data_IF_364711150720
#
_entry.id   IF_364711150720
#
_cell.length_a   1.000
_cell.length_b   1.000
_cell.length_c   1.000
_cell.angle_alpha   90.00
_cell.angle_beta   90.00
_cell.angle_gamma   90.00
#
_symmetry.space_group_name_H-M   'P 1'
#
loop_
_entity.id
_entity.type
_entity.pdbx_description
1 polymer ?
#
# COMPACT_ATOMS: atom_id res chain seq x y z
N UNK A 1 12.13 11.44 23.92
CA UNK A 1 11.13 10.63 22.98
C UNK A 1 9.99 11.06 22.60
N UNK A 2 8.59 11.99 22.92
CA UNK A 2 7.93 12.05 21.86
C UNK A 2 8.01 12.60 21.38
N UNK A 3 8.56 13.99 21.39
CA UNK A 3 8.83 15.08 20.38
C UNK A 3 9.80 14.87 19.41
N UNK A 4 10.79 13.66 19.72
CA UNK A 4 12.24 13.49 18.52
C UNK A 4 11.10 12.62 17.20
N UNK A 5 10.00 11.75 17.86
CA UNK A 5 9.47 10.46 16.78
C UNK A 5 8.16 11.89 16.47
N UNK A 6 7.48 12.74 16.77
CA UNK A 6 6.77 14.01 16.28
C UNK A 6 7.34 14.83 15.28
N UNK A 7 8.48 14.45 15.36
CA UNK A 7 9.31 15.71 14.48
C UNK A 7 9.58 14.49 13.57
N UNK A 8 10.27 13.17 13.75
CA UNK A 8 10.40 12.21 12.38
C UNK A 8 9.17 12.26 11.71
N UNK A 9 7.94 11.98 12.38
CA UNK A 9 7.10 11.75 11.44
C UNK A 9 6.65 12.64 10.32
N UNK A 10 6.80 14.34 10.89
CA UNK A 10 6.25 15.32 10.20
C UNK A 10 7.85 15.49 9.11
N UNK A 11 8.42 15.31 9.54
CA UNK A 11 10.02 15.10 8.73
C UNK A 11 9.69 14.41 7.32
N UNK A 12 9.32 12.96 7.60
CA UNK A 12 8.96 12.18 6.56
C UNK A 12 7.84 12.34 6.13
N UNK A 13 6.69 12.95 6.03
CA UNK A 13 5.87 13.15 6.14
C UNK A 13 6.21 14.25 4.91
N UNK A 14 6.35 15.38 5.26
CA UNK A 14 6.82 16.55 4.24
C UNK A 14 7.92 16.19 3.26
N UNK A 15 9.27 15.29 3.71
CA UNK A 15 9.41 14.55 2.42
C UNK A 15 8.31 14.02 1.32
N UNK A 16 7.77 12.72 2.11
CA UNK A 16 7.25 12.31 1.19
C UNK A 16 5.93 13.04 -0.14
N UNK A 17 5.62 14.14 0.88
CA UNK A 17 4.29 15.05 0.06
C UNK A 17 5.15 15.75 -0.90
N UNK A 18 6.66 16.25 -0.47
CA UNK A 18 6.64 17.19 -1.32
C UNK A 18 7.50 16.20 -2.33
N UNK A 19 7.88 14.84 -2.38
CA UNK A 19 8.43 13.84 -3.35
C UNK A 19 7.21 14.10 -4.34
N UNK A 20 6.02 13.75 -3.89
CA UNK A 20 5.01 13.27 -4.59
C UNK A 20 4.28 14.57 -5.72
N UNK A 21 4.62 15.82 -4.93
CA UNK A 21 4.48 16.77 -5.96
C UNK A 21 5.01 16.68 -6.87
N UNK A 22 6.34 16.99 -7.00
CA UNK A 22 7.72 17.39 -7.99
C UNK A 22 7.87 15.76 -9.32
N UNK A 23 7.80 14.62 -8.39
CA UNK A 23 7.67 13.44 -9.06
C UNK A 23 6.22 13.15 -10.17
N UNK A 24 6.94 12.57 -11.38
CA UNK A 24 5.69 11.86 -12.19
C UNK A 24 4.59 10.80 -11.27
N UNK A 25 3.61 10.75 -11.38
CA UNK A 25 2.73 9.59 -10.56
C UNK A 25 2.96 8.33 -10.83
N UNK A 26 2.79 7.28 -10.45
CA UNK A 26 2.92 5.81 -10.89
C UNK A 26 1.74 6.07 -12.02
N UNK A 27 2.67 5.21 -12.94
CA UNK A 27 1.87 4.62 -14.32
C UNK A 27 0.21 4.17 -14.71
N UNK A 28 -0.06 3.09 -13.15
CA UNK A 28 -1.19 2.64 -13.05
C UNK A 28 -2.52 3.58 -12.49
N UNK A 29 -1.86 4.70 -11.59
CA UNK A 29 -3.15 5.36 -11.06
C UNK A 29 -4.01 5.69 -12.00
N UNK A 30 -3.39 6.59 -13.04
CA UNK A 30 -4.79 7.38 -14.00
C UNK A 30 -5.47 6.31 -14.82
N UNK A 31 -4.90 5.25 -15.52
CA UNK A 31 -5.73 4.63 -16.99
C UNK A 31 -6.15 3.08 -15.84
N UNK A 32 -5.46 3.12 -14.65
CA UNK A 32 -6.40 1.42 -13.63
C UNK A 32 -6.88 2.36 -12.78
N UNK A 33 -6.18 2.92 -11.52
CA UNK A 33 -7.14 3.14 -10.20
C UNK A 33 -7.84 4.33 -10.61
N UNK A 34 -8.08 5.27 -10.82
CA UNK A 34 -8.54 6.71 -11.29
C UNK A 34 -10.05 5.90 -11.51
N UNK A 35 -10.04 5.17 -12.93
CA UNK A 35 -11.18 5.07 -13.62
C UNK A 35 -12.14 3.93 -12.43
N UNK A 36 -11.52 2.86 -11.99
CA UNK A 36 -12.10 1.76 -11.35
C UNK A 36 -12.76 2.83 -10.04
N UNK A 37 -12.07 3.36 -9.44
CA UNK A 37 -12.77 4.23 -8.20
C UNK A 37 -14.14 4.92 -8.54
N UNK A 38 -13.83 5.75 -9.84
CA UNK A 38 -14.80 6.71 -10.45
C UNK A 38 -16.33 5.74 -10.78
N UNK A 39 -15.99 4.27 -11.27
CA UNK A 39 -16.99 3.77 -12.06
C UNK A 39 -17.64 2.25 -10.98
N UNK A 40 -16.99 2.55 -9.77
CA UNK A 40 -17.21 1.39 -9.02
C UNK A 40 -18.80 0.71 -9.04
N UNK A 41 -19.70 2.52 -8.01
CA UNK A 41 -20.73 1.97 -8.16
C UNK A 41 -21.50 1.48 -9.48
N UNK A 42 -21.40 1.69 -10.74
CA UNK A 42 -21.93 0.79 -11.90
C UNK A 42 -21.39 -0.81 -11.81
N UNK A 43 -20.12 -0.93 -11.76
CA UNK A 43 -19.71 -2.30 -11.41
C UNK A 43 -21.06 -3.27 -10.41
N UNK A 44 -21.51 -2.56 -9.73
CA UNK A 44 -21.80 -3.14 -8.45
C UNK A 44 -23.14 -3.14 -8.79
N UNK A 45 -24.22 -2.32 -9.78
CA UNK A 45 -25.35 -2.29 -10.13
C UNK A 45 -25.65 -2.78 -11.55
N UNK A 46 -24.95 -2.82 -12.27
CA UNK A 46 -24.79 -2.96 -13.52
C UNK A 46 -24.26 -3.64 -14.36
N UNK A 47 -23.52 -4.41 -14.37
CA UNK A 47 -23.13 -5.80 -14.96
C UNK A 47 -22.09 -5.54 -16.43
N UNK A 48 -21.27 -4.05 -16.06
CA UNK A 48 -20.84 -3.54 -16.98
C UNK A 48 -18.99 -3.78 -16.73
N UNK A 49 -18.56 -4.37 -17.85
CA UNK A 49 -17.05 -4.67 -17.23
C UNK A 49 -16.65 -3.26 -17.69
N UNK A 50 -15.75 -2.41 -16.69
CA UNK A 50 -15.37 -1.19 -16.89
C UNK A 50 -13.74 -1.31 -16.70
N UNK A 51 -13.20 -0.56 -17.86
CA UNK A 51 -12.09 -0.66 -18.14
C UNK A 51 -10.62 0.19 -16.85
N UNK A 52 -10.77 -0.44 -16.17
CA UNK A 52 -10.33 0.02 -15.25
C UNK A 52 -9.52 -1.03 -14.01
N UNK A 53 -8.40 -1.31 -14.23
CA UNK A 53 -7.79 -2.72 -13.33
C UNK A 53 -7.17 -2.28 -12.17
N UNK A 54 -8.22 -2.45 -11.07
CA UNK A 54 -7.72 -2.57 -9.80
C UNK A 54 -8.71 -3.49 -8.77
N UNK A 55 -7.81 -4.69 -8.84
CA UNK A 55 -8.43 -5.92 -8.59
C UNK A 55 -8.04 -5.78 -6.68
N UNK A 56 -8.92 -5.03 -6.23
CA UNK A 56 -9.48 -4.87 -5.22
C UNK A 56 -10.69 -5.16 -4.53
N UNK A 57 -10.51 -5.55 -3.30
CA UNK A 57 -12.03 -5.74 -2.68
C UNK A 57 -12.96 -5.06 -1.91
N UNK A 58 -14.04 -5.18 -1.68
CA UNK A 58 -15.22 -4.01 -1.83
C UNK A 58 -14.59 -3.10 -0.42
N UNK A 59 -14.02 -3.76 0.37
CA UNK A 59 -13.30 -3.07 1.79
C UNK A 59 -12.29 -2.13 1.58
N UNK A 60 -10.74 -2.41 0.70
CA UNK A 60 -10.17 -1.54 -0.28
C UNK A 60 -10.82 -0.21 -0.92
N UNK A 61 -12.29 -0.06 -1.74
CA UNK A 61 -13.01 0.72 -1.99
C UNK A 61 -13.54 1.17 -1.08
N UNK A 62 -14.21 0.92 0.35
CA UNK A 62 -14.60 1.92 0.64
C UNK A 62 -13.47 2.65 1.35
N UNK A 63 -12.35 2.38 1.90
CA UNK A 63 -11.46 3.27 2.19
C UNK A 63 -10.86 4.16 0.91
N UNK A 64 -10.64 3.71 0.04
CA UNK A 64 -10.19 4.93 -1.08
C UNK A 64 -11.09 5.43 -1.71
N UNK A 65 -12.26 5.28 -2.06
CA UNK A 65 -13.54 6.17 -2.78
C UNK A 65 -13.46 7.78 -1.82
N UNK A 66 -13.97 7.25 -0.64
CA UNK A 66 -14.21 9.00 -0.23
C UNK A 66 -12.56 9.89 -0.28
N UNK A 67 -11.67 9.45 -0.08
CA UNK A 67 -10.62 10.03 -0.14
C UNK A 67 -10.28 10.79 -1.87
N UNK A 68 -10.46 9.36 -2.98
CA UNK A 68 -10.58 9.61 -4.26
C UNK A 68 -11.59 11.15 -4.59
N UNK A 69 -12.80 11.28 -3.59
CA UNK A 69 -13.58 11.60 -4.31
C UNK A 69 -13.35 13.03 -3.88
N UNK A 70 -12.53 13.67 -2.42
CA UNK A 70 -11.85 14.44 -1.73
C UNK A 70 -10.91 15.11 -2.86
N UNK A 71 -10.39 14.14 -3.66
CA UNK A 71 -9.30 14.43 -4.55
C UNK A 71 -10.20 14.63 -5.88
N UNK A 72 -11.23 15.02 -6.37
CA UNK A 72 -11.85 14.97 -7.58
C UNK A 72 -11.15 14.15 -8.76
N UNK A 73 -10.86 13.41 -7.71
CA UNK A 73 -10.38 11.53 -9.20
C UNK A 73 -9.58 12.40 -9.76
N UNK A 74 -8.34 12.98 -9.02
CA UNK A 74 -7.60 13.35 -9.80
C UNK A 74 -6.22 12.46 -9.32
N UNK A 75 -5.75 11.68 -9.69
CA UNK A 75 -4.57 10.43 -8.83
C UNK A 75 -3.72 11.23 -8.54
N UNK A 76 -3.02 13.02 -8.42
CA UNK A 76 -1.93 13.20 -7.96
C UNK A 76 -2.14 14.20 -6.42
N UNK A 77 -3.45 14.45 -6.75
CA UNK A 77 -3.89 14.70 -5.05
C UNK A 77 -4.49 13.24 -4.35
N UNK A 78 -5.17 12.46 -5.05
CA UNK A 78 -4.96 11.05 -4.01
C UNK A 78 -4.08 10.87 -3.41
N UNK A 79 -2.83 10.42 -4.29
CA UNK A 79 -1.55 9.95 -3.58
C UNK A 79 -0.78 10.89 -2.55
N UNK A 80 -1.44 12.02 -2.66
CA UNK A 80 -1.37 13.42 -1.61
C UNK A 80 -2.38 13.31 -0.64
N UNK A 81 -3.03 13.14 -0.59
CA UNK A 81 -4.05 12.30 0.40
C UNK A 81 -4.04 11.38 1.14
N UNK A 82 -3.57 10.03 0.24
CA UNK A 82 -2.79 9.13 1.43
C UNK A 82 -1.70 9.32 1.98
N UNK A 83 -0.45 9.92 1.21
CA UNK A 83 0.23 10.17 2.31
C UNK A 83 0.19 11.18 3.05
N UNK A 84 -0.27 12.15 3.65
CA UNK A 84 -1.13 12.75 4.21
C UNK A 84 -1.67 11.89 6.23
N UNK A 85 -2.59 11.07 5.29
CA UNK A 85 -3.30 10.06 5.91
C UNK A 85 -2.15 9.07 7.27
N UNK A 86 -1.29 9.16 5.99
CA UNK A 86 0.10 7.69 5.72
C UNK A 86 0.30 8.19 7.25
N UNK A 87 0.31 9.65 7.49
CA UNK A 87 1.08 10.10 8.31
C UNK A 87 0.41 9.34 10.47
N UNK A 88 -0.29 9.36 10.41
CA UNK A 88 -1.46 8.59 11.45
C UNK A 88 -0.57 7.37 11.70
N UNK A 89 -0.38 6.32 10.88
CA UNK A 89 -0.30 5.33 10.61
C UNK A 89 1.01 5.18 11.20
N UNK A 90 2.10 5.92 10.86
CA UNK A 90 3.49 5.67 10.41
C UNK A 90 3.67 6.43 12.49
N UNK A 91 3.06 6.94 12.97
CA UNK A 91 3.07 7.83 14.52
C UNK A 91 2.57 6.33 15.18
N UNK A 92 1.18 5.52 14.61
CA UNK A 92 0.93 4.09 15.50
C UNK A 92 1.81 3.82 15.18
N UNK A 93 2.67 2.79 14.39
CA UNK A 93 3.66 2.50 13.73
C UNK A 93 4.90 2.08 14.93
N UNK A 94 5.16 3.33 15.64
CA UNK A 94 5.71 3.47 16.83
C UNK A 94 5.70 2.68 18.00
N UNK A 95 4.47 2.14 18.53
CA UNK A 95 3.52 1.45 19.00
C UNK A 95 4.92 -0.60 18.91
N UNK A 96 5.13 -0.30 17.66
CA UNK A 96 5.71 -1.74 17.53
C UNK A 96 7.30 -2.01 17.95
N UNK A 97 8.00 -0.31 18.55
CA UNK A 97 9.40 -0.24 18.89
C UNK A 97 9.80 0.50 17.28
N UNK A 98 10.81 0.99 17.69
CA UNK A 98 11.72 2.02 16.91
C UNK A 98 12.10 0.78 15.04
N UNK A 99 12.32 -0.41 15.87
CA UNK A 99 12.36 -1.45 14.57
C UNK A 99 10.87 -1.35 13.41
N UNK A 100 9.90 -1.73 14.07
CA UNK A 100 8.54 -1.78 13.46
C UNK A 100 8.40 0.06 13.15
N UNK A 101 8.65 1.06 13.77
CA UNK A 101 8.49 2.16 12.93
C UNK A 101 9.65 2.14 11.59
N UNK A 102 10.52 1.99 11.28
CA UNK A 102 11.67 2.41 10.65
C UNK A 102 10.97 1.29 9.69
N UNK A 103 10.67 -0.08 9.88
CA UNK A 103 10.26 -1.37 8.60
C UNK A 103 8.98 -0.24 8.05
N UNK A 104 8.21 -0.25 8.80
CA UNK A 104 7.14 0.70 8.12
C UNK A 104 7.36 2.31 7.47
N UNK A 105 7.73 2.85 7.99
CA UNK A 105 8.06 3.78 7.11
C UNK A 105 9.12 3.76 6.11
N UNK A 106 9.81 2.84 5.82
CA UNK A 106 10.34 2.44 4.59
C UNK A 106 9.55 1.98 4.05
N UNK A 107 8.83 0.90 4.24
CA UNK A 107 7.70 0.05 3.22
C UNK A 107 6.40 1.26 2.54
N UNK A 108 6.34 1.78 3.72
CA UNK A 108 5.38 3.00 3.30
C UNK A 108 5.81 3.89 2.20
N UNK A 109 6.99 4.58 2.85
CA UNK A 109 7.38 5.27 1.85
C UNK A 109 7.61 4.46 -0.06
N UNK A 110 8.02 3.42 0.22
CA UNK A 110 8.17 2.96 -0.84
C UNK A 110 7.07 2.53 -1.85
N UNK A 111 5.67 1.98 -0.81
CA UNK A 111 4.49 1.72 -1.70
C UNK A 111 3.93 2.91 -2.08
N UNK A 112 4.17 4.16 -0.94
CA UNK A 112 3.90 6.17 -1.65
C UNK A 112 4.05 6.10 -2.83
N UNK A 113 4.86 5.65 -3.23
CA UNK A 113 5.86 6.39 -4.28
C UNK A 113 5.49 5.44 -5.71
N UNK A 114 5.71 4.09 -5.35
CA UNK A 114 5.41 3.13 -6.75
C UNK A 114 4.37 2.32 -6.75
N UNK A 115 3.39 2.42 -5.61
CA UNK A 115 2.40 1.24 -5.77
C UNK A 115 1.35 2.01 -4.62
N UNK A 116 0.70 2.56 -4.51
CA UNK A 116 -0.19 3.83 -3.93
C UNK A 116 -1.21 2.97 -3.31
N UNK A 117 -1.94 2.34 -4.13
CA UNK A 117 -3.12 1.79 -3.92
C UNK A 117 -2.57 0.70 -2.92
N UNK A 118 -1.70 0.55 -2.34
CA UNK A 118 -1.44 -0.28 -1.35
C UNK A 118 -1.69 0.17 0.38
N UNK A 119 -0.89 1.82 0.46
CA UNK A 119 -1.08 2.20 1.41
C UNK A 119 -2.21 2.04 2.35
N UNK A 120 -3.46 2.05 1.70
CA UNK A 120 -4.68 1.42 2.55
C UNK A 120 -4.35 0.01 3.25
N UNK A 121 -4.04 -0.63 2.61
CA UNK A 121 -3.65 -2.43 2.65
C UNK A 121 -2.19 -2.06 4.29
N UNK A 122 -1.94 -1.28 4.08
CA UNK A 122 -0.64 -1.05 5.27
C UNK A 122 -1.27 -0.34 6.17
N UNK A 123 -2.11 0.37 5.94
CA UNK A 123 -3.11 1.10 7.24
C UNK A 123 -3.60 -0.34 8.35
N UNK A 124 -4.85 -1.17 7.04
CA UNK A 124 -5.05 -1.92 7.82
C UNK A 124 -4.16 -3.15 8.28
N UNK A 125 -3.14 -3.41 7.84
CA UNK A 125 -2.28 -4.00 8.65
C UNK A 125 -1.60 -3.84 10.25
N UNK A 126 -1.23 -2.29 10.15
CA UNK A 126 -0.82 -1.85 11.31
C UNK A 126 -2.34 -1.44 12.32
N UNK A 127 -3.49 -1.64 11.90
CA UNK A 127 -4.83 -1.64 12.46
C UNK A 127 -4.95 -2.44 13.46
N UNK A 128 -4.24 -3.58 13.00
CA UNK A 128 -3.79 -4.92 13.95
C UNK A 128 -3.49 -4.74 15.51
N UNK A 129 -2.57 -3.58 15.36
CA UNK A 129 -2.03 -2.95 16.70
C UNK A 129 -2.89 -2.96 17.37
N UNK A 130 -4.36 -2.43 17.34
CA UNK A 130 -5.37 -1.95 17.73
C UNK A 130 -6.41 -2.94 18.08
N UNK A 131 -6.21 -4.03 16.97
CA UNK A 131 -7.55 -4.79 16.86
C UNK A 131 -6.97 -6.23 15.74
N UNK A 132 -6.47 -7.68 16.63
CA UNK A 132 -6.27 -8.18 15.84
C UNK A 132 -6.85 -8.39 14.44
N UNK A 133 -8.23 -8.76 14.60
CA UNK A 133 -9.11 -8.49 13.43
C UNK A 133 -8.65 -8.01 11.68
N UNK A 134 -7.71 -6.83 11.77
CA UNK A 134 -7.22 -6.23 11.14
C UNK A 134 -6.47 -7.18 10.54
N UNK A 135 -5.47 -8.09 10.71
CA UNK A 135 -4.96 -8.92 10.17
C UNK A 135 -5.68 -10.00 8.75
N UNK A 136 -6.64 -10.26 9.29
CA UNK A 136 -7.62 -11.20 8.45
C UNK A 136 -8.42 -9.89 7.39
N UNK A 137 -8.49 -8.94 7.61
CA UNK A 137 -9.29 -7.69 6.61
C UNK A 137 -8.39 -7.61 5.65
N UNK A 138 -7.26 -7.32 6.25
CA UNK A 138 -6.01 -6.83 5.00
C UNK A 138 -5.87 -7.79 3.75
N UNK A 139 -5.67 -9.05 3.80
CA UNK A 139 -5.83 -10.04 2.92
C UNK A 139 -7.09 -9.79 1.80
N UNK A 140 -7.82 -9.90 2.36
CA UNK A 140 -9.84 -9.88 2.14
C UNK A 140 -10.09 -8.05 1.45
N UNK A 141 -9.39 -7.34 1.92
CA UNK A 141 -9.05 -5.98 0.80
C UNK A 141 -8.43 -5.63 0.07
N UNK A 142 -7.72 -6.79 -0.10
CA UNK A 142 -6.11 -6.70 -1.06
C UNK A 142 -6.86 -7.69 -2.20
N UNK A 143 -7.35 -8.48 -1.76
CA UNK A 143 -8.36 -10.00 -2.82
C UNK A 143 -9.66 -9.38 -3.71
N UNK A 144 -9.84 -9.64 -4.53
CA UNK A 144 -11.46 -9.03 -5.55
C UNK A 144 -12.40 -9.71 -4.49
N UNK A 145 -12.40 -9.80 -3.08
CA UNK A 145 -13.45 -9.82 -2.48
C UNK A 145 -14.70 -9.13 -2.24
N UNK A 146 -15.86 -9.04 -2.71
CA UNK A 146 -16.93 -8.55 -2.50
C UNK A 146 -17.47 -8.34 -3.43
N UNK A 147 -16.74 -8.01 -4.96
CA UNK A 147 -16.66 -7.84 -5.99
C UNK A 147 -17.45 -8.89 -7.01
N UNK A 148 -18.51 -8.40 -7.83
CA UNK A 148 -19.21 -9.86 -8.74
C UNK A 148 -18.55 -10.46 -9.56
N UNK A 149 -18.44 -11.51 -9.73
CA UNK A 149 -17.44 -12.03 -10.58
C UNK A 149 -17.42 -11.90 -11.87
N UNK A 150 -18.15 -10.99 -12.53
CA UNK A 150 -17.59 -10.44 -14.08
C UNK A 150 -16.61 -9.39 -13.63
N UNK A 151 -16.52 -9.39 -12.88
CA UNK A 151 -15.30 -7.99 -12.54
C UNK A 151 -14.15 -8.73 -12.45
N UNK A 152 -13.97 -10.06 -12.30
CA UNK A 152 -12.48 -10.99 -12.60
C UNK A 152 -11.72 -11.34 -13.55
N UNK A 153 -12.70 -11.25 -14.93
CA UNK A 153 -12.06 -11.68 -16.00
C UNK A 153 -10.60 -10.25 -16.13
N UNK A 154 -10.59 -8.85 -15.85
CA UNK A 154 -9.91 -8.14 -16.09
C UNK A 154 -9.16 -8.00 -15.05
N UNK A 155 -9.13 -8.94 -14.05
CA UNK A 155 -7.97 -8.96 -12.19
C UNK A 155 -7.20 -10.37 -13.15
N UNK A 156 -7.59 -11.11 -13.88
CA UNK A 156 -6.53 -12.14 -13.79
C UNK A 156 -5.52 -11.60 -15.14
N UNK A 157 -5.92 -10.60 -16.04
CA UNK A 157 -4.65 -9.90 -16.24
C UNK A 157 -3.69 -8.88 -15.79
N UNK A 158 -4.31 -9.00 -14.60
CA UNK A 158 -3.41 -7.70 -13.75
C UNK A 158 -2.46 -8.34 -13.02
N UNK A 159 -2.73 -9.64 -12.71
CA UNK A 159 -1.82 -10.42 -11.39
C UNK A 159 -0.81 -10.36 -12.01
N UNK A 160 -0.38 -10.92 -13.65
CA UNK A 160 1.16 -10.93 -14.32
C UNK A 160 2.02 -9.75 -14.39
N UNK A 161 1.38 -8.42 -13.69
CA UNK A 161 2.47 -7.38 -14.22
C UNK A 161 4.03 -7.52 -13.09
N UNK A 162 4.90 -7.10 -14.08
CA UNK A 162 6.24 -7.88 -13.87
C UNK A 162 6.87 -7.93 -12.72
N UNK A 163 6.24 -6.09 -11.97
CA UNK A 163 6.64 -5.97 -10.24
C UNK A 163 6.09 -6.20 -9.29
N UNK A 164 4.63 -7.21 -9.73
CA UNK A 164 3.36 -6.97 -8.31
C UNK A 164 4.14 -7.79 -7.45
N UNK A 165 5.31 -8.75 -7.25
CA UNK A 165 5.59 -10.02 -6.09
C UNK A 165 6.65 -8.96 -5.13
N UNK A 166 6.65 -7.95 -5.87
CA UNK A 166 8.11 -6.76 -4.53
C UNK A 166 6.74 -6.30 -4.47
N UNK A 167 5.19 -5.82 -4.47
CA UNK A 167 4.49 -5.29 -4.09
C UNK A 167 2.92 -6.21 -2.54
N UNK A 168 3.81 -7.37 -3.17
CA UNK A 168 2.87 -7.98 -2.72
C UNK A 168 3.68 -8.68 -1.61
N UNK A 169 5.19 -8.38 -1.91
CA UNK A 169 6.08 -9.32 -0.88
C UNK A 169 6.34 -8.48 0.32
N UNK A 170 6.25 -7.13 0.23
CA UNK A 170 6.27 -5.89 0.90
C UNK A 170 5.43 -5.87 1.74
N UNK A 171 4.01 -6.29 1.36
CA UNK A 171 2.81 -6.14 2.30
C UNK A 171 2.98 -7.69 3.03
N UNK A 172 3.15 -8.59 3.12
CA UNK A 172 3.74 -9.91 3.48
C UNK A 172 4.51 -10.04 4.30
N UNK A 173 5.94 -8.88 3.83
CA UNK A 173 6.73 -9.05 5.26
C UNK A 173 6.16 -7.35 6.11
N UNK A 174 5.50 -6.97 5.83
CA UNK A 174 4.35 -5.85 6.94
C UNK A 174 3.87 -6.69 7.64
N UNK A 175 2.83 -7.67 7.19
CA UNK A 175 1.95 -8.85 7.62
C UNK A 175 2.60 -9.44 8.50
N UNK A 176 4.01 -10.21 8.28
CA UNK A 176 4.84 -11.05 9.14
C UNK A 176 5.03 -10.34 10.23
N UNK A 177 5.70 -8.83 10.10
CA UNK A 177 6.33 -8.21 11.08
C UNK A 177 5.17 -7.42 12.66
N UNK A 178 4.08 -7.24 11.93
CA UNK A 178 2.91 -7.43 13.25
C UNK A 178 2.24 -8.58 12.83
N UNK A 179 2.48 -9.56 12.58
CA UNK A 179 1.75 -10.94 13.62
C UNK A 179 2.03 -11.79 14.11
N UNK A 180 3.91 -11.68 14.23
CA UNK A 180 4.60 -11.75 15.04
C UNK A 180 4.74 -11.00 16.07
N UNK A 181 4.91 -9.74 16.04
CA UNK A 181 4.78 -8.75 17.45
C UNK A 181 3.53 -8.78 18.10
N UNK A 182 2.22 -9.29 17.90
CA UNK A 182 1.48 -9.32 18.27
C UNK A 182 1.19 -11.11 18.93
N UNK A 183 0.79 -11.73 17.85
CA UNK A 183 0.84 -13.19 18.67
C UNK A 183 1.80 -14.14 19.10
N UNK A 184 2.99 -13.81 18.67
CA UNK A 184 4.60 -14.63 19.36
C UNK A 184 5.40 -13.61 19.59
N UNK A 185 4.76 -12.50 20.76
CA UNK A 185 5.96 -11.75 21.96
C UNK A 185 6.92 -12.52 22.43
N UNK A 186 7.00 -13.93 22.71
CA UNK A 186 7.85 -14.58 23.42
C UNK A 186 9.01 -14.92 22.20
N UNK A 187 8.80 -15.15 20.95
CA UNK A 187 9.61 -15.54 19.91
C UNK A 187 10.24 -14.47 19.71
N UNK A 188 9.56 -13.22 19.89
CA UNK A 188 10.39 -11.39 19.45
C UNK A 188 10.95 -11.65 20.11
N UNK A 189 12.52 -12.36 18.65
CA UNK A 189 13.66 -12.03 19.10
C UNK A 189 14.26 -10.66 18.32
N UNK A 190 15.14 -9.79 18.20
CA UNK A 190 15.39 -9.07 17.29
C UNK A 190 15.59 -9.40 16.04
N UNK A 191 16.02 -10.37 15.73
CA UNK A 191 16.30 -11.16 14.72
C UNK A 191 15.14 -11.53 13.31
N UNK A 192 13.86 -11.56 14.39
CA UNK A 192 12.49 -11.42 13.28
C UNK A 192 12.17 -9.90 13.12
N UNK A 193 12.56 -8.92 13.60
CA UNK A 193 12.28 -7.82 12.67
C UNK A 193 13.65 -7.44 12.26
N UNK A 194 14.90 -8.00 12.94
CA UNK A 194 15.78 -7.34 11.32
C UNK A 194 15.39 -8.34 10.40
N UNK A 195 15.60 -9.51 10.18
CA UNK A 195 15.07 -10.18 8.88
C UNK A 195 13.68 -9.71 8.10
N UNK A 196 13.00 -9.38 8.94
CA UNK A 196 11.75 -8.74 7.69
C UNK A 196 12.62 -7.43 7.37
N UNK A 197 12.66 -6.36 8.25
CA UNK A 197 13.25 -5.40 7.54
C UNK A 197 14.10 -5.61 6.29
N UNK A 198 15.56 -6.23 6.93
CA UNK A 198 16.10 -7.34 5.54
C UNK A 198 15.13 -7.37 4.40
N UNK A 199 14.26 -8.21 4.61
CA UNK A 199 13.71 -8.66 3.78
C UNK A 199 13.08 -7.71 2.71
N UNK A 200 12.76 -6.39 3.23
CA UNK A 200 11.77 -5.31 2.79
C UNK A 200 13.47 -4.73 2.05
N UNK A 201 14.16 -4.51 2.77
CA UNK A 201 15.37 -4.15 1.64
C UNK A 201 15.53 -4.96 0.48
N UNK A 202 15.79 -5.83 0.51
CA UNK A 202 16.23 -6.85 -0.79
C UNK A 202 14.97 -6.52 -1.77
N UNK A 203 13.72 -7.15 -1.36
CA UNK A 203 12.74 -6.68 -2.27
C UNK A 203 12.61 -5.24 -3.40
N UNK A 204 13.13 -4.13 -2.16
CA UNK A 204 12.92 -2.61 -2.86
C UNK A 204 14.13 -3.03 -3.80
N UNK A 205 15.50 -3.04 -3.42
CA UNK A 205 16.83 -3.50 -4.27
C UNK A 205 16.61 -4.39 -5.32
N UNK A 206 15.82 -5.72 -5.45
CA UNK A 206 15.57 -6.58 -6.71
C UNK A 206 14.50 -5.87 -7.60
N UNK A 207 13.81 -4.33 -6.96
CA UNK A 207 12.85 -3.69 -8.18
C UNK A 207 13.80 -2.84 -8.80
N UNK A 208 14.74 -2.07 -7.86
CA UNK A 208 15.37 -1.29 -8.85
C UNK A 208 16.42 -2.32 -9.62
N UNK A 209 17.52 -3.12 -9.32
CA UNK A 209 18.03 -3.34 -10.16
C UNK A 209 17.22 -4.24 -11.59
N UNK A 210 16.09 -4.89 -11.39
CA UNK A 210 15.33 -5.21 -13.11
C UNK A 210 14.79 -4.06 -13.28
N UNK A 211 14.45 -3.03 -12.92
CA UNK A 211 14.15 -1.96 -13.84
C UNK A 211 15.24 -1.43 -14.52
N UNK A 212 16.58 -1.22 -14.38
CA UNK A 212 18.06 -1.16 -15.12
C UNK A 212 18.68 -2.24 -15.93
N UNK A 213 17.77 -3.29 -16.12
CA UNK A 213 18.14 -4.39 -16.68
C UNK A 213 16.99 -4.47 -17.76
N UNK A 214 15.94 -3.78 -17.86
CA UNK A 214 14.47 -3.91 -19.55
C UNK A 214 15.32 -2.85 -20.42
N UNK A 215 15.71 -3.46 -21.28
CA UNK A 215 15.93 -2.71 -22.70
C UNK A 215 14.90 -1.50 -22.67
N UNK A 216 15.42 -0.02 -22.76
CA UNK A 216 14.60 0.77 -23.29
C UNK A 216 14.31 0.06 -25.02
N UNK A 217 13.48 -0.46 -25.50
CA UNK A 217 12.72 -0.43 -26.72
C UNK A 217 12.12 0.68 -27.15
N UNK A 218 13.23 1.41 -28.02
CA UNK A 218 12.91 2.78 -28.49
C UNK A 218 12.18 2.23 -29.47
N UNK A 219 10.89 2.73 -29.23
CA UNK A 219 9.89 3.04 -30.24
C UNK A 219 8.44 4.09 -30.05
#
# INVERSE_FOLDING_TARGET
MTFEILAAVVAITVVRTSWTVVRPIPHDVEPAIMPGLKNIRNVLQRQTVVSGRAPYGIIWYAINLPIARAAKFNGRYWILYLGLLDSIFLWLSWTMGWLGFLAYAFIGTFQLFRAPWNISINWLILLASVSPWFLIIAPIAKLPVGLPLHAFGDTERAFFFKHNFVYYGLLGTLWLIVFFNLFLPSIRDESILVQGFGWGLLLASLFIRRGRNTPTHAS
#
